data_IF_973845394927
#
_entry.id   IF_973845394927
#
_cell.length_a   1.000
_cell.length_b   1.000
_cell.length_c   1.000
_cell.angle_alpha   90.00
_cell.angle_beta   90.00
_cell.angle_gamma   90.00
#
_symmetry.space_group_name_H-M   'P 1'
#
loop_
_entity.id
_entity.type
_entity.pdbx_description
1 polymer ?
#
# COMPACT_ATOMS: atom_id res chain seq x y z
N UNK A 1 3.99 -12.40 4.13
CA UNK A 1 4.73 -11.20 4.12
C UNK A 1 5.72 -11.48 5.33
N UNK A 2 6.31 -10.97 7.04
CA UNK A 2 7.09 -11.48 7.52
C UNK A 2 8.56 -12.53 7.20
N UNK A 3 7.41 -13.59 7.61
CA UNK A 3 8.52 -14.97 7.46
C UNK A 3 9.23 -14.96 6.02
N UNK A 4 8.55 -14.78 5.08
CA UNK A 4 9.04 -14.67 3.95
C UNK A 4 9.81 -13.64 3.36
N UNK A 5 10.39 -12.49 3.90
CA UNK A 5 10.94 -11.36 4.08
C UNK A 5 12.18 -11.66 4.52
N UNK A 6 12.25 -12.48 6.05
CA UNK A 6 13.34 -13.97 6.40
C UNK A 6 13.99 -14.03 6.02
N UNK A 7 12.86 -14.87 4.73
CA UNK A 7 14.19 -16.02 4.56
C UNK A 7 14.48 -15.56 3.07
N UNK A 8 14.02 -14.93 2.32
CA UNK A 8 14.42 -14.39 1.12
C UNK A 8 14.64 -12.82 0.42
N UNK A 9 14.43 -12.49 1.91
CA UNK A 9 14.54 -10.73 2.06
C UNK A 9 16.23 -10.63 1.99
N UNK A 10 17.41 -11.70 1.60
CA UNK A 10 18.89 -10.68 1.43
C UNK A 10 19.24 -10.13 2.41
N UNK A 11 19.67 -9.15 2.11
CA UNK A 11 20.50 -7.94 2.85
C UNK A 11 19.45 -7.24 3.87
N UNK A 12 17.82 -7.65 3.58
CA UNK A 12 16.73 -6.57 4.81
C UNK A 12 16.45 -8.02 5.91
N UNK A 13 16.61 -9.07 5.32
CA UNK A 13 16.26 -10.81 6.14
C UNK A 13 16.61 -10.05 7.82
N UNK A 14 17.26 -9.11 8.24
CA UNK A 14 17.47 -9.02 9.54
C UNK A 14 16.57 -7.47 10.29
N UNK A 15 16.02 -7.00 9.10
CA UNK A 15 15.39 -5.29 9.24
C UNK A 15 14.58 -5.29 10.21
N UNK A 16 14.61 -4.59 10.77
CA UNK A 16 13.80 -3.72 12.44
C UNK A 16 12.66 -3.95 11.54
N UNK A 17 11.55 -4.51 12.24
CA UNK A 17 9.81 -4.74 11.54
C UNK A 17 9.18 -3.82 12.84
N UNK A 18 8.31 -3.32 12.11
CA UNK A 18 7.13 -2.48 12.77
C UNK A 18 5.93 -3.12 12.59
N UNK A 19 5.25 -3.66 13.39
CA UNK A 19 3.70 -4.26 13.04
C UNK A 19 2.60 -2.83 13.31
N UNK A 20 1.92 -2.40 13.03
CA UNK A 20 0.91 -1.21 13.59
C UNK A 20 -0.24 -1.62 13.71
N UNK A 21 -0.82 -1.17 14.49
CA UNK A 21 -2.80 -1.26 14.55
C UNK A 21 -3.51 0.33 14.47
N UNK A 22 -3.29 0.74 14.05
CA UNK A 22 -3.91 2.27 13.58
C UNK A 22 -5.29 2.38 13.85
N UNK A 23 -5.79 1.70 14.45
CA UNK A 23 -7.37 1.59 14.56
C UNK A 23 -8.05 0.23 15.51
N UNK A 24 -8.98 0.53 16.02
CA UNK A 24 -9.88 0.07 16.73
C UNK A 24 -10.34 -1.49 15.75
N UNK A 25 -10.14 -2.88 16.12
CA UNK A 25 -10.58 -3.79 15.73
C UNK A 25 -10.59 -5.10 16.28
N UNK A 26 -10.60 -6.16 15.84
CA UNK A 26 -10.61 -7.39 16.58
C UNK A 26 -9.25 -7.55 17.21
N UNK A 27 -9.36 -8.10 18.29
CA UNK A 27 -7.19 -8.66 18.59
C UNK A 27 -6.06 -9.10 17.85
N UNK A 28 -5.09 -9.12 17.67
CA UNK A 28 -4.55 -9.60 17.00
C UNK A 28 -4.81 -11.31 18.05
N UNK A 29 -4.32 -12.40 16.72
CA UNK A 29 -4.75 -13.68 17.29
C UNK A 29 -3.19 -13.97 18.21
N UNK A 30 -3.53 -15.29 19.31
CA UNK A 30 -2.07 -15.78 19.72
C UNK A 30 -1.05 -16.57 18.95
N UNK A 31 -1.61 -16.71 17.82
CA UNK A 31 -0.16 -17.21 16.70
C UNK A 31 0.18 -15.88 16.49
N UNK A 32 -0.57 -14.96 16.01
CA UNK A 32 -0.23 -13.69 15.30
C UNK A 32 0.97 -13.24 16.59
N UNK A 33 0.68 -13.03 17.59
CA UNK A 33 1.41 -12.74 18.72
C UNK A 33 2.98 -13.03 18.74
N UNK A 34 2.71 -14.73 18.74
CA UNK A 34 4.22 -15.98 19.13
C UNK A 34 5.00 -15.48 17.52
N UNK A 35 4.03 -14.97 16.48
CA UNK A 35 5.10 -15.01 15.25
C UNK A 35 6.11 -13.67 15.26
N UNK A 36 5.00 -12.68 15.76
CA UNK A 36 5.78 -11.34 16.43
C UNK A 36 7.09 -11.30 17.27
N UNK A 37 6.80 -12.30 18.44
CA UNK A 37 7.99 -12.87 19.34
C UNK A 37 8.66 -13.03 18.28
N UNK A 38 8.41 -14.12 18.07
CA UNK A 38 9.92 -15.16 17.05
C UNK A 38 10.89 -14.61 15.91
N UNK A 39 9.95 -13.50 15.42
CA UNK A 39 10.69 -12.22 14.52
C UNK A 39 10.73 -11.04 14.85
N UNK A 40 11.20 -10.76 16.10
CA UNK A 40 11.02 -9.71 17.03
C UNK A 40 10.66 -8.20 16.30
N UNK A 41 9.37 -8.65 15.74
CA UNK A 41 8.56 -7.39 15.39
C UNK A 41 8.09 -6.48 16.32
N UNK A 42 8.28 -5.29 16.29
CA UNK A 42 7.84 -3.97 17.18
C UNK A 42 6.15 -4.01 16.90
N UNK A 43 5.00 -4.74 17.51
CA UNK A 43 4.07 -4.35 17.88
C UNK A 43 3.42 -2.64 17.81
N UNK A 44 2.68 -1.95 17.31
CA UNK A 44 2.65 -0.88 18.01
C UNK A 44 0.56 -0.51 17.89
N UNK A 45 0.43 0.05 19.02
CA UNK A 45 -1.70 0.30 18.98
C UNK A 45 -1.33 2.22 18.73
N UNK A 46 -1.49 2.58 17.93
CA UNK A 46 -2.04 3.84 17.70
C UNK A 46 -3.18 4.10 18.23
N UNK A 47 -2.81 5.40 19.29
CA UNK A 47 -4.54 5.70 19.62
C UNK A 47 -4.71 6.67 18.61
N UNK A 48 -5.67 7.27 18.33
CA UNK A 48 -6.43 8.26 17.35
C UNK A 48 -5.99 9.53 17.28
N UNK A 49 -5.23 9.52 16.65
CA UNK A 49 -4.79 11.42 16.39
C UNK A 49 -5.92 12.23 16.50
N UNK A 50 -6.08 13.00 17.35
CA UNK A 50 -7.41 13.94 17.43
C UNK A 50 -8.06 14.29 15.90
N UNK A 51 -6.83 14.82 14.88
CA UNK A 51 -7.02 15.42 13.52
C UNK A 51 -7.77 14.42 12.93
N UNK A 52 -7.52 12.77 13.01
CA UNK A 52 -7.69 11.53 11.98
C UNK A 52 -9.19 11.32 12.74
N UNK A 53 -9.75 11.86 13.63
CA UNK A 53 -10.40 10.62 14.65
C UNK A 53 -12.26 11.27 13.97
N UNK A 54 -12.43 11.51 13.16
CA UNK A 54 -13.35 12.14 11.98
C UNK A 54 -13.55 11.15 10.55
N UNK A 55 -12.41 10.34 10.59
CA UNK A 55 -11.68 9.60 9.38
C UNK A 55 -11.86 8.17 10.12
N UNK A 56 -11.83 7.72 10.89
CA UNK A 56 -12.00 6.27 11.61
C UNK A 56 -12.30 4.89 10.78
N UNK A 57 -13.36 5.63 9.76
CA UNK A 57 -14.21 4.58 9.37
C UNK A 57 -13.58 4.80 7.72
N UNK A 58 -12.40 5.29 7.02
CA UNK A 58 -12.10 5.33 5.72
C UNK A 58 -10.77 4.22 6.56
N UNK A 59 -10.21 3.32 5.79
CA UNK A 59 -9.80 2.40 6.27
C UNK A 59 -7.79 2.74 5.41
N UNK A 60 -8.20 3.62 4.30
CA UNK A 60 -7.24 4.28 3.57
C UNK A 60 -6.37 5.20 4.24
N UNK A 61 -6.85 5.64 5.23
CA UNK A 61 -6.11 6.21 6.61
C UNK A 61 -5.13 6.20 7.12
N UNK A 62 -5.58 4.27 7.19
CA UNK A 62 -4.47 3.59 8.30
C UNK A 62 -2.79 3.89 8.11
N UNK A 63 -2.79 3.55 6.55
CA UNK A 63 -1.16 3.52 6.11
C UNK A 63 -0.45 4.75 6.48
N UNK A 64 -1.05 6.33 6.42
CA UNK A 64 -0.14 7.47 6.75
C UNK A 64 -0.54 7.77 8.33
N UNK A 65 -0.62 7.12 9.07
CA UNK A 65 -1.11 7.15 10.61
C UNK A 65 -0.20 6.41 11.16
N UNK A 66 -0.11 4.51 10.05
CA UNK A 66 0.91 3.76 10.44
C UNK A 66 2.30 4.67 11.14
N UNK A 67 2.61 5.16 9.12
CA UNK A 67 3.73 5.43 8.98
C UNK A 67 4.63 6.14 9.65
N UNK A 68 3.62 7.51 10.22
CA UNK A 68 3.71 8.98 10.86
C UNK A 68 4.22 8.47 12.41
N UNK A 69 3.18 7.09 12.82
CA UNK A 69 3.91 6.42 14.09
C UNK A 69 4.91 5.88 14.58
N UNK A 70 5.42 5.18 13.28
CA UNK A 70 6.93 4.75 13.49
C UNK A 70 7.87 5.47 12.82
N UNK A 71 7.80 6.53 12.18
CA UNK A 71 8.90 7.64 11.81
C UNK A 71 9.06 8.17 12.80
N UNK A 72 8.26 8.44 13.68
CA UNK A 72 8.35 9.59 15.01
C UNK A 72 9.34 8.79 16.19
N UNK A 73 9.49 7.40 16.11
CA UNK A 73 10.29 6.75 17.57
C UNK A 73 11.67 5.36 16.46
N UNK A 74 11.46 5.28 14.82
CA UNK A 74 12.64 4.50 14.29
C UNK A 74 13.53 5.45 14.67
N UNK A 75 14.88 4.85 14.21
CA UNK A 75 16.51 5.80 14.55
C UNK A 75 16.57 5.62 13.11
N UNK A 76 16.49 4.61 12.20
CA UNK A 76 17.01 4.26 10.67
C UNK A 76 16.69 5.79 9.91
N UNK A 77 17.89 5.41 8.86
CA UNK A 77 17.89 6.56 7.91
C UNK A 77 16.87 6.63 7.14
N UNK A 78 15.44 5.47 7.00
CA UNK A 78 14.87 5.15 5.36
C UNK A 78 13.84 4.60 6.34
N UNK A 79 12.52 4.69 5.78
CA UNK A 79 11.64 3.45 6.49
C UNK A 79 11.25 2.99 4.63
N UNK A 80 10.86 1.65 4.89
CA UNK A 80 10.06 1.15 3.62
C UNK A 80 8.89 0.62 4.81
N UNK A 81 7.48 1.10 3.55
CA UNK A 81 5.75 0.71 3.70
C UNK A 81 5.68 -0.46 2.77
N UNK A 82 5.25 -1.72 3.56
CA UNK A 82 5.34 -2.69 3.19
C UNK A 82 3.49 -3.36 3.47
N UNK A 83 2.37 -3.15 2.15
CA UNK A 83 1.65 -3.77 2.45
C UNK A 83 1.53 -5.16 3.01
N UNK A 84 0.36 -5.70 4.01
CA UNK A 84 0.95 -7.06 4.77
C UNK A 84 0.53 -8.24 3.53
N UNK A 85 -0.14 -7.48 2.54
CA UNK A 85 -0.04 -9.03 1.40
C UNK A 85 0.65 -9.22 0.25
N UNK A 86 1.85 -9.10 1.15
CA UNK A 86 3.22 -9.04 0.26
C UNK A 86 3.71 -10.37 0.44
N UNK A 87 4.53 -11.10 -0.98
CA UNK A 87 5.18 -12.84 -0.77
C UNK A 87 6.82 -11.94 -1.20
N UNK A 88 7.84 -11.89 -0.43
CA UNK A 88 9.03 -12.04 -0.91
C UNK A 88 9.80 -13.12 -1.07
N UNK A 89 10.59 -13.23 -2.61
CA UNK A 89 10.70 -14.59 -3.03
C UNK A 89 12.06 -14.49 -3.61
N UNK A 90 12.42 -13.23 -3.63
CA UNK A 90 14.23 -13.11 -3.81
C UNK A 90 14.14 -11.92 -2.63
N UNK A 91 15.69 -11.47 -2.99
CA UNK A 91 15.98 -9.72 -2.34
C UNK A 91 15.30 -8.81 -3.20
N UNK A 92 15.05 -7.80 -2.31
CA UNK A 92 14.66 -6.43 -2.77
C UNK A 92 15.86 -5.38 -3.06
N UNK A 93 16.69 -5.91 -3.96
CA UNK A 93 17.99 -4.84 -3.72
C UNK A 93 17.43 -3.52 -3.67
N UNK A 94 16.91 -3.35 -4.76
CA UNK A 94 16.55 -1.37 -5.48
C UNK A 94 15.44 -1.26 -4.11
N UNK A 95 15.18 -1.56 -3.04
CA UNK A 95 14.75 -1.33 -2.09
C UNK A 95 15.69 -0.03 -1.40
N UNK A 96 16.63 -0.26 -1.00
CA UNK A 96 17.95 0.77 -1.13
C UNK A 96 18.02 1.93 -1.83
N UNK A 97 17.62 2.51 -0.64
CA UNK A 97 17.60 4.48 -1.38
C UNK A 97 19.85 4.74 -2.05
N UNK A 98 20.09 5.20 -3.22
CA UNK A 98 20.94 5.92 -3.59
C UNK A 98 21.49 7.17 -2.75
N UNK A 99 22.94 7.37 -2.82
CA UNK A 99 22.98 8.81 -2.12
C UNK A 99 22.44 9.48 -2.96
N UNK A 100 22.12 10.95 -2.71
CA UNK A 100 21.04 11.89 -2.50
C UNK A 100 19.23 11.20 -3.62
N UNK A 101 19.22 10.26 -3.32
CA UNK A 101 17.51 10.10 -3.34
C UNK A 101 16.50 10.19 -1.94
N UNK A 102 15.57 10.61 -2.13
CA UNK A 102 14.68 10.52 -0.76
C UNK A 102 13.01 9.71 -0.86
N UNK A 103 12.79 9.28 -2.11
CA UNK A 103 11.96 8.30 -2.83
C UNK A 103 11.78 7.43 -3.50
N UNK A 104 11.39 6.33 -3.19
CA UNK A 104 11.09 5.28 -4.16
C UNK A 104 9.78 5.03 -3.87
N UNK A 105 8.79 4.09 -5.18
CA UNK A 105 8.07 3.73 -5.35
C UNK A 105 7.60 3.25 -6.34
N UNK A 106 6.67 1.81 -6.45
CA UNK A 106 6.55 1.20 -7.69
C UNK A 106 5.25 1.79 -8.29
N UNK A 107 5.83 2.21 -10.23
CA UNK A 107 4.53 3.23 -10.74
C UNK A 107 3.48 2.20 -10.43
N UNK A 108 1.93 2.34 -10.45
CA UNK A 108 0.70 1.76 -10.75
C UNK A 108 0.13 1.46 -12.20
N UNK A 109 -0.68 0.50 -11.68
CA UNK A 109 -1.60 0.81 -13.42
C UNK A 109 -2.13 2.15 -13.68
N UNK A 110 -2.81 2.48 -14.43
CA UNK A 110 -3.27 3.51 -14.97
C UNK A 110 -5.14 3.84 -13.87
N UNK A 111 -5.32 2.99 -13.30
CA UNK A 111 -6.84 3.16 -12.83
C UNK A 111 -6.85 4.36 -11.98
N UNK A 112 -5.96 4.82 -11.22
CA UNK A 112 -6.00 6.31 -10.36
C UNK A 112 -5.14 7.49 -11.06
N UNK A 113 -4.09 7.39 -12.20
CA UNK A 113 -3.71 8.15 -12.78
C UNK A 113 -4.12 8.76 -13.88
N UNK A 114 -3.90 9.66 -14.55
CA UNK A 114 -4.52 10.53 -15.61
C UNK A 114 -3.27 10.98 -16.39
N UNK A 115 -3.46 10.42 -18.04
CA UNK A 115 -2.65 10.75 -19.33
C UNK A 115 -2.19 12.38 -19.62
N UNK A 116 -3.20 13.36 -18.88
CA UNK A 116 -3.24 14.35 -19.69
C UNK A 116 -4.41 15.09 -19.78
N UNK A 117 -4.64 16.30 -20.58
CA UNK A 117 -5.48 16.30 -21.23
C UNK A 117 -6.56 15.70 -21.97
N UNK A 118 -8.13 15.70 -21.73
CA UNK A 118 -8.93 14.77 -22.10
C UNK A 118 -9.09 13.44 -21.45
N UNK A 119 -8.24 13.08 -20.89
CA UNK A 119 -8.55 12.05 -19.71
C UNK A 119 -9.99 11.87 -19.04
N UNK A 120 -10.85 11.23 -18.60
CA UNK A 120 -11.37 11.07 -17.48
C UNK A 120 -11.14 11.13 -16.34
N UNK A 121 -10.05 10.95 -15.57
CA UNK A 121 -9.08 11.45 -14.56
C UNK A 121 -8.47 12.80 -14.06
N UNK A 122 -8.59 13.58 -15.82
CA UNK A 122 -8.31 14.75 -15.21
C UNK A 122 -8.89 16.05 -14.42
N UNK A 123 -9.88 16.12 -14.71
CA UNK A 123 -10.51 16.86 -13.49
C UNK A 123 -10.75 16.74 -12.35
N UNK A 124 -10.83 15.53 -11.77
CA UNK A 124 -10.18 14.86 -10.48
C UNK A 124 -8.60 15.47 -10.06
N UNK A 125 -7.63 15.13 -11.00
CA UNK A 125 -6.06 15.10 -10.97
C UNK A 125 -6.28 17.09 -10.35
N UNK A 126 -6.91 17.52 -11.78
CA UNK A 126 -6.86 19.01 -10.98
C UNK A 126 -7.62 19.91 -9.41
N UNK A 127 -8.49 18.64 -9.24
CA UNK A 127 -9.31 19.38 -8.33
C UNK A 127 -8.11 19.41 -7.17
N UNK A 128 -7.59 17.72 -6.91
CA UNK A 128 -6.51 17.22 -5.98
C UNK A 128 -5.71 18.47 -6.18
N UNK A 129 -4.75 18.50 -7.01
CA UNK A 129 -3.62 19.47 -6.97
C UNK A 129 -4.02 21.06 -6.69
N UNK A 130 -5.06 21.35 -6.83
CA UNK A 130 -5.60 23.02 -6.28
C UNK A 130 -6.01 22.23 -4.69
N UNK A 131 -6.30 21.76 -4.35
CA UNK A 131 -6.36 21.02 -2.90
C UNK A 131 -5.58 21.22 -1.57
N UNK A 132 -4.33 20.56 -2.43
CA UNK A 132 -3.08 20.34 -2.17
C UNK A 132 -2.02 21.47 -2.02
N UNK A 133 -2.25 22.12 -3.21
CA UNK A 133 -1.48 23.81 -3.61
C UNK A 133 -0.69 23.39 -4.69
N UNK A 134 -0.56 22.41 -5.44
CA UNK A 134 0.18 22.01 -6.58
C UNK A 134 -0.27 22.54 -7.76
N UNK A 135 0.51 22.65 -8.77
CA UNK A 135 0.49 23.06 -10.31
C UNK A 135 0.71 21.58 -10.75
N UNK A 136 -0.66 21.65 -11.34
CA UNK A 136 -0.59 20.15 -11.92
C UNK A 136 0.25 20.03 -13.07
N UNK A 137 0.37 21.16 -13.86
CA UNK A 137 1.76 21.13 -14.94
C UNK A 137 2.96 20.70 -14.67
N UNK A 138 3.38 21.07 -13.61
CA UNK A 138 4.33 21.18 -12.56
C UNK A 138 4.65 19.90 -12.60
N UNK A 139 3.85 18.88 -12.10
CA UNK A 139 3.66 17.76 -11.81
C UNK A 139 4.92 16.55 -12.92
N UNK A 140 5.90 15.50 -12.20
CA UNK A 140 6.50 14.72 -13.02
C UNK A 140 5.60 13.89 -13.55
N UNK A 141 5.96 13.35 -14.85
CA UNK A 141 5.32 12.19 -15.57
C UNK A 141 6.36 10.69 -15.28
N UNK A 142 4.76 9.81 -14.99
CA UNK A 142 5.87 8.30 -14.60
C UNK A 142 5.37 7.74 -16.04
N UNK A 143 5.85 6.71 -16.18
CA UNK A 143 5.46 5.11 -17.04
C UNK A 143 5.05 4.50 -16.08
N UNK A 144 4.04 3.84 -15.89
CA UNK A 144 2.57 2.39 -15.95
C UNK A 144 3.61 1.59 -16.08
N UNK A 145 3.77 0.68 -15.22
CA UNK A 145 4.64 -0.61 -15.19
C UNK A 145 4.06 -1.72 -16.13
N UNK A 146 2.51 -2.25 -15.80
CA UNK A 146 2.01 -2.99 -16.57
C UNK A 146 1.62 -2.32 -17.67
N UNK A 147 1.21 -1.40 -18.40
CA UNK A 147 0.62 -0.74 -19.39
C UNK A 147 1.79 -0.06 -20.40
N UNK A 148 2.41 0.40 -19.64
CA UNK A 148 3.71 1.41 -20.44
C UNK A 148 3.51 2.17 -20.86
N UNK A 149 2.29 3.12 -20.03
CA UNK A 149 1.53 4.69 -19.95
C UNK A 149 2.39 5.67 -19.60
N UNK A 150 2.06 6.78 -19.89
CA UNK A 150 2.60 7.89 -19.15
C UNK A 150 1.70 8.48 -18.49
N UNK A 151 1.64 8.13 -17.42
CA UNK A 151 0.84 9.45 -16.50
C UNK A 151 1.19 10.34 -15.31
N UNK A 152 0.76 11.25 -15.08
CA UNK A 152 0.74 12.14 -13.98
C UNK A 152 1.78 11.52 -12.91
N UNK A 153 2.46 11.67 -12.42
CA UNK A 153 2.99 11.36 -10.48
C UNK A 153 2.25 10.74 -10.06
N UNK A 154 2.18 9.07 -10.09
CA UNK A 154 1.04 8.50 -9.93
C UNK A 154 1.92 7.39 -9.11
N UNK A 155 1.77 6.40 -7.91
CA UNK A 155 2.45 5.38 -7.60
C UNK A 155 1.50 4.50 -6.91
N UNK A 156 1.49 2.83 -6.99
CA UNK A 156 0.70 1.96 -6.32
C UNK A 156 1.75 2.34 -4.52
N UNK A 157 0.43 2.30 -3.58
CA UNK A 157 0.92 2.73 -2.54
C UNK A 157 1.09 1.34 -1.41
N UNK A 158 1.19 0.08 -2.29
CA UNK A 158 1.97 -1.30 -1.35
C UNK A 158 3.10 -1.43 -1.22
N UNK A 159 3.89 -0.94 -2.25
CA UNK A 159 5.84 -0.84 -1.78
C UNK A 159 6.19 0.41 -2.29
N UNK A 160 7.03 1.19 -1.19
CA UNK A 160 7.70 2.27 -0.96
C UNK A 160 8.44 2.97 -0.13
N UNK A 161 9.71 3.22 -0.30
CA UNK A 161 10.59 4.07 0.50
C UNK A 161 11.25 5.20 1.00
N UNK A 162 10.82 5.70 1.98
CA UNK A 162 11.33 7.13 1.96
C UNK A 162 12.71 7.60 2.95
N UNK A 163 13.09 8.68 2.64
CA UNK A 163 14.29 9.24 3.36
C UNK A 163 13.84 10.00 4.58
N UNK A 164 13.84 9.30 5.92
CA UNK A 164 13.57 10.54 7.15
C UNK A 164 14.40 11.63 6.70
N UNK A 165 13.79 12.46 7.84
CA UNK A 165 14.06 13.89 8.14
C UNK A 165 13.62 15.26 6.98
N UNK A 166 13.01 14.47 5.70
CA UNK A 166 12.06 15.55 5.35
C UNK A 166 10.77 15.71 5.72
N UNK A 167 10.02 15.25 6.59
CA UNK A 167 8.77 15.37 7.36
C UNK A 167 7.72 14.52 6.47
N UNK A 168 8.14 13.68 5.21
CA UNK A 168 7.19 12.95 4.39
C UNK A 168 5.98 12.52 5.32
N UNK A 169 6.34 11.52 6.13
CA UNK A 169 4.97 11.01 6.46
C UNK A 169 3.92 11.63 7.62
N UNK A 170 4.41 13.38 8.07
CA UNK A 170 3.68 14.34 8.15
C UNK A 170 2.46 14.90 7.42
N UNK A 171 3.53 14.86 6.50
CA UNK A 171 2.88 15.85 4.97
C UNK A 171 1.96 14.76 4.46
N UNK A 172 2.09 13.36 4.03
CA UNK A 172 1.62 12.51 3.65
C UNK A 172 0.33 12.14 4.50
N UNK A 173 0.13 12.29 5.74
CA UNK A 173 -1.03 11.93 6.73
C UNK A 173 -2.03 13.64 6.84
N UNK A 174 -1.21 14.46 6.36
CA UNK A 174 -1.77 15.69 6.48
C UNK A 174 -2.52 16.27 5.14
N UNK A 175 -1.94 15.35 3.72
CA UNK A 175 -2.20 15.56 2.37
C UNK A 175 -4.06 14.43 2.42
N UNK A 176 -3.41 13.23 2.96
CA UNK A 176 -4.68 12.32 2.54
C UNK A 176 -5.73 13.36 3.69
N UNK A 177 -5.66 13.89 4.85
CA UNK A 177 -6.50 14.72 5.52
C UNK A 177 -7.35 15.68 5.26
N UNK A 178 -6.75 16.32 4.20
CA UNK A 178 -6.91 17.66 3.10
C UNK A 178 -8.01 17.32 2.18
N UNK A 179 -7.66 15.96 1.44
CA UNK A 179 -8.16 15.59 0.31
C UNK A 179 -9.49 15.11 0.72
N UNK A 180 -9.47 14.28 2.45
CA UNK A 180 -11.07 14.15 3.08
C UNK A 180 -11.74 15.34 3.10
N UNK A 181 -11.18 16.32 3.75
CA UNK A 181 -11.75 17.33 4.43
C UNK A 181 -12.65 17.89 3.18
N UNK A 182 -11.90 18.23 1.97
CA UNK A 182 -12.37 19.23 0.99
C UNK A 182 -13.44 18.27 -0.08
N UNK A 183 -13.90 16.89 0.49
CA UNK A 183 -14.75 15.76 0.00
C UNK A 183 -14.49 15.84 -1.42
N UNK A 184 -13.32 15.85 -2.16
CA UNK A 184 -13.22 15.50 -3.41
C UNK A 184 -13.50 13.96 -3.75
N UNK A 185 -13.91 13.51 -4.87
CA UNK A 185 -13.87 12.26 -5.36
C UNK A 185 -14.03 11.79 -6.82
N UNK A 186 -13.03 11.18 -7.50
CA UNK A 186 -13.14 10.31 -8.59
C UNK A 186 -14.30 10.05 -9.43
N UNK A 187 -14.62 10.15 -10.85
CA UNK A 187 -16.11 9.44 -11.10
C UNK A 187 -15.48 7.57 -11.47
N UNK A 188 -14.04 7.75 -11.70
CA UNK A 188 -13.41 6.00 -11.94
C UNK A 188 -13.25 5.81 -11.00
N UNK A 189 -12.60 6.17 -9.36
CA UNK A 189 -11.93 5.37 -8.17
C UNK A 189 -13.32 5.77 -7.09
N UNK A 190 -13.84 6.91 -7.46
CA UNK A 190 -14.29 7.39 -6.15
C UNK A 190 -13.23 7.90 -5.06
N UNK A 191 -13.47 8.19 -3.79
CA UNK A 191 -12.71 8.62 -2.71
C UNK A 191 -11.45 7.41 -2.34
N UNK A 192 -11.84 6.21 -3.13
CA UNK A 192 -10.64 4.93 -3.15
C UNK A 192 -9.35 5.41 -2.97
N UNK A 193 -8.21 4.84 -2.63
CA UNK A 193 -6.65 5.47 -3.31
C UNK A 193 -6.56 6.85 -2.65
N UNK A 194 -7.15 7.56 -2.14
CA UNK A 194 -7.08 9.07 -1.36
C UNK A 194 -5.59 8.95 -1.09
N UNK A 195 -5.01 7.85 -0.45
CA UNK A 195 -4.06 7.39 0.16
C UNK A 195 -2.80 7.39 -1.15
N UNK A 196 -3.11 5.99 -2.14
CA UNK A 196 -2.54 6.39 -3.13
C UNK A 196 -2.17 7.57 -4.10
N UNK A 197 -3.07 8.46 -4.33
CA UNK A 197 -3.06 9.74 -4.81
C UNK A 197 -2.07 10.65 -4.11
N UNK A 198 -2.37 10.74 -2.75
CA UNK A 198 -1.25 11.54 -1.84
C UNK A 198 -0.06 10.91 -1.86
N UNK A 199 0.31 9.96 -2.10
CA UNK A 199 1.32 9.40 -2.09
C UNK A 199 2.73 10.22 -3.47
N UNK A 200 2.43 10.22 -4.16
CA UNK A 200 3.08 11.12 -4.97
C UNK A 200 3.19 12.17 -5.01
N UNK A 201 2.05 13.35 -4.68
CA UNK A 201 1.52 14.58 -4.74
C UNK A 201 2.45 14.70 -3.38
N UNK A 202 2.56 13.89 -2.37
CA UNK A 202 3.16 14.76 -1.06
C UNK A 202 5.21 14.55 -1.67
N UNK A 203 5.12 13.42 -2.23
CA UNK A 203 6.65 13.72 -2.82
C UNK A 203 7.15 14.80 -3.80
N UNK A 204 5.81 15.38 -4.51
CA UNK A 204 6.18 16.54 -5.55
C UNK A 204 5.85 17.64 -4.53
N UNK A 205 5.38 17.92 -3.70
CA UNK A 205 5.46 19.39 -2.98
C UNK A 205 6.09 18.93 -1.90
N UNK A 206 7.31 18.03 -1.42
CA UNK A 206 8.43 18.03 -0.69
C UNK A 206 9.20 18.02 -1.55
N UNK A 207 9.27 18.47 -2.92
CA UNK A 207 10.04 18.43 -3.88
C UNK A 207 11.25 17.02 -3.67
N UNK A 208 11.03 15.93 -3.32
CA UNK A 208 12.05 15.33 -3.05
C UNK A 208 12.27 14.37 -4.45
N UNK A 209 13.88 14.28 -4.20
CA UNK A 209 14.44 13.47 -5.65
C UNK A 209 14.16 11.96 -5.14
N UNK A 210 13.79 10.93 -5.96
CA UNK A 210 13.01 10.17 -6.36
C UNK A 210 13.55 9.04 -7.75
N UNK A 211 12.95 7.76 -7.51
CA UNK A 211 13.24 6.69 -8.46
C UNK A 211 11.74 6.09 -8.67
N UNK A 212 11.45 5.81 -9.38
CA UNK A 212 10.48 4.50 -9.63
C UNK A 212 10.96 2.82 -9.35
N UNK A 213 10.80 2.87 -8.77
CA UNK A 213 10.94 0.72 -8.82
C UNK A 213 10.70 -0.01 -9.53
N UNK A 214 11.49 -0.89 -9.85
CA UNK A 214 11.38 -2.22 -11.07
C UNK A 214 9.75 -2.79 -10.56
N UNK A 215 8.79 -3.32 -11.63
CA UNK A 215 7.60 -3.86 -11.34
C UNK A 215 8.20 -5.09 -10.58
N UNK A 216 9.74 -5.35 -10.68
CA UNK A 216 9.73 -6.62 -9.64
C UNK A 216 9.46 -6.47 -8.60
N UNK A 217 9.18 -5.34 -7.83
CA UNK A 217 9.69 -5.02 -6.40
C UNK A 217 8.13 -4.86 -6.19
N UNK A 218 6.92 -4.92 -6.65
CA UNK A 218 5.26 -4.98 -6.75
C UNK A 218 4.70 -5.64 -7.44
N UNK A 219 4.61 -6.61 -7.83
CA UNK A 219 4.47 -7.29 -8.90
C UNK A 219 2.70 -8.26 -8.67
N UNK A 220 1.70 -7.34 -9.16
CA UNK A 220 0.55 -7.85 -8.40
C UNK A 220 0.32 -8.92 -9.16
N UNK A 221 -0.53 -9.78 -8.26
CA UNK A 221 -1.29 -11.29 -8.72
C UNK A 221 -2.95 -11.03 -8.15
N UNK A 222 -3.55 -11.21 -9.06
CA UNK A 222 -5.14 -10.96 -8.57
C UNK A 222 -5.82 -11.81 -9.02
N UNK A 223 -6.82 -12.23 -8.60
CA UNK A 223 -7.63 -13.53 -9.16
C UNK A 223 -8.70 -12.74 -10.24
N UNK A 224 -8.66 -11.50 -10.03
CA UNK A 224 -9.57 -10.32 -10.91
C UNK A 224 -8.52 -10.14 -12.77
N UNK A 225 -7.66 -9.88 -12.34
CA UNK A 225 -6.87 -9.47 -13.71
C UNK A 225 -5.87 -10.31 -13.75
N UNK A 226 -5.57 -11.82 -13.31
CA UNK A 226 -4.70 -12.99 -13.55
C UNK A 226 -5.05 -13.18 -15.17
N UNK A 227 -6.43 -13.07 -15.56
CA UNK A 227 -6.13 -13.70 -17.38
C UNK A 227 -5.81 -12.56 -17.83
N UNK A 228 -5.69 -11.49 -18.06
CA UNK A 228 -5.50 -10.52 -18.70
C UNK A 228 -4.34 -9.93 -18.55
N UNK A 229 -3.74 -9.80 -17.53
CA UNK A 229 -2.43 -9.43 -17.01
C UNK A 229 -0.97 -10.26 -16.25
N UNK A 230 -1.41 -11.62 -16.42
CA UNK A 230 -0.24 -12.61 -15.87
C UNK A 230 0.44 -12.78 -17.08
N UNK A 231 1.86 -12.68 -16.61
CA UNK A 231 2.92 -12.21 -17.57
C UNK A 231 4.41 -13.43 -16.76
N UNK A 232 3.82 -14.49 -17.22
CA UNK A 232 4.93 -15.61 -16.43
C UNK A 232 6.62 -14.74 -16.60
N UNK A 233 7.11 -14.52 -17.30
CA UNK A 233 8.38 -14.12 -17.56
C UNK A 233 8.61 -12.68 -16.36
N UNK A 234 7.21 -11.82 -16.44
CA UNK A 234 7.44 -10.89 -15.40
C UNK A 234 7.66 -11.11 -13.68
N UNK A 235 6.69 -12.39 -13.97
CA UNK A 235 6.43 -12.84 -12.36
C UNK A 235 7.93 -13.50 -12.29
N UNK A 236 8.28 -14.37 -13.12
CA UNK A 236 9.76 -14.68 -12.76
C UNK A 236 10.98 -13.92 -12.23
N UNK A 237 11.03 -12.76 -12.90
CA UNK A 237 12.04 -11.16 -12.41
C UNK A 237 11.44 -11.26 -11.29
N UNK A 238 10.06 -11.22 -10.76
CA UNK A 238 9.50 -10.80 -9.73
C UNK A 238 10.41 -10.90 -7.92
N UNK A 239 10.85 -9.88 -7.11
CA UNK A 239 11.41 -10.40 -6.22
C UNK A 239 10.14 -9.81 -5.22
N UNK A 240 9.19 -9.44 -4.96
CA UNK A 240 8.04 -8.94 -4.06
C UNK A 240 6.86 -9.33 -5.00
N UNK A 241 5.86 -10.06 -4.55
CA UNK A 241 4.81 -10.32 -4.90
C UNK A 241 3.59 -9.81 -4.11
N UNK A 242 3.07 -9.37 -5.05
CA UNK A 242 1.77 -8.23 -4.24
C UNK A 242 0.34 -9.28 -4.61
N UNK A 243 0.28 -10.51 -3.72
CA UNK A 243 -1.30 -11.36 -4.15
C UNK A 243 -1.49 -10.87 -3.77
N UNK A 244 -2.65 -9.83 -3.33
CA UNK A 244 -4.04 -9.27 -2.96
C UNK A 244 -4.82 -10.24 -2.70
N UNK A 245 -5.55 -11.07 -3.36
CA UNK A 245 -6.36 -12.28 -3.11
C UNK A 245 -6.25 -13.50 -3.41
N UNK A 246 -5.45 -13.64 -4.12
CA UNK A 246 -4.59 -15.22 -4.94
C UNK A 246 -4.34 -16.01 -3.66
N UNK A 247 -3.76 -15.35 -2.45
CA UNK A 247 -3.94 -16.52 -1.59
C UNK A 247 -4.81 -17.24 -0.64
N UNK A 248 -6.05 -16.66 -1.40
CA UNK A 248 -7.02 -17.37 -0.59
C UNK A 248 -8.29 -18.39 -1.91
N UNK A 249 -8.54 -19.41 -0.83
CA UNK A 249 -9.46 -19.55 -1.87
C UNK A 249 -10.82 -19.03 -2.48
N UNK A 250 -10.86 -19.43 -3.52
CA UNK A 250 -10.36 -20.85 -5.07
C UNK A 250 -9.15 -20.75 -5.60
N UNK A 251 -8.68 -19.41 -5.89
CA UNK A 251 -7.25 -18.92 -6.50
C UNK A 251 -6.31 -19.64 -6.04
N UNK A 252 -6.14 -20.07 -4.56
CA UNK A 252 -4.55 -20.62 -4.16
C UNK A 252 -4.37 -21.50 -5.02
N UNK A 253 -4.77 -22.29 -6.24
CA UNK A 253 -4.07 -23.95 -6.55
C UNK A 253 -3.34 -22.96 -7.63
N UNK A 254 -4.58 -22.18 -8.81
CA UNK A 254 -3.59 -21.19 -9.47
C UNK A 254 -2.80 -20.32 -9.17
N UNK A 255 -2.68 -20.03 -7.75
CA UNK A 255 -1.28 -18.84 -7.63
C UNK A 255 -0.31 -20.17 -6.71
N UNK A 256 -0.01 -21.03 -6.48
CA UNK A 256 0.91 -21.80 -6.39
C UNK A 256 1.11 -22.88 -7.41
N UNK A 257 0.54 -22.73 -8.47
CA UNK A 257 0.91 -23.57 -9.91
C UNK A 257 2.15 -22.44 -10.32
N UNK A 258 1.58 -20.90 -10.58
CA UNK A 258 2.20 -19.86 -10.76
C UNK A 258 3.78 -19.92 -10.11
N UNK A 259 4.06 -20.13 -9.02
CA UNK A 259 4.92 -19.94 -8.16
C UNK A 259 5.41 -21.06 -8.55
N UNK A 260 5.17 -22.95 -8.56
CA UNK A 260 6.03 -23.65 -9.51
C UNK A 260 6.74 -23.44 -10.11
N UNK A 261 5.80 -22.76 -11.17
CA UNK A 261 7.07 -22.65 -12.47
C UNK A 261 7.90 -21.57 -12.08
N UNK A 262 7.69 -20.50 -11.46
CA UNK A 262 8.40 -19.02 -11.43
C UNK A 262 9.31 -19.16 -10.17
N UNK A 263 8.39 -19.63 -9.02
CA UNK A 263 10.30 -19.55 -7.58
C UNK A 263 9.59 -21.23 -6.91
N UNK A 264 10.20 -22.13 -7.65
CA UNK A 264 9.78 -23.28 -6.93
C UNK A 264 10.01 -23.69 -5.91
N UNK A 265 11.20 -22.60 -5.11
CA UNK A 265 11.61 -22.71 -3.78
C UNK A 265 10.48 -22.44 -3.03
N UNK A 266 9.72 -20.67 -3.42
CA UNK A 266 9.22 -20.06 -2.47
C UNK A 266 7.85 -21.04 -2.41
N UNK A 267 7.30 -21.92 -3.53
CA UNK A 267 6.10 -22.98 -3.78
C UNK A 267 5.99 -24.06 -2.61
N UNK A 268 7.68 -24.60 -2.86
CA UNK A 268 7.50 -25.62 -1.92
C UNK A 268 7.03 -24.94 -0.70
N UNK A 269 7.66 -24.00 0.03
CA UNK A 269 7.35 -23.37 1.42
C UNK A 269 6.17 -23.36 1.28
N UNK A 270 5.37 -22.74 0.37
CA UNK A 270 4.10 -21.92 0.64
C UNK A 270 3.32 -23.13 0.49
N UNK A 271 3.60 -24.66 0.11
CA UNK A 271 2.59 -25.62 -0.03
C UNK A 271 2.59 -25.88 1.91
N UNK A 272 3.85 -26.23 2.28
CA UNK A 272 3.65 -26.47 4.13
C UNK A 272 2.88 -25.42 4.74
N UNK A 273 2.55 -24.33 4.27
CA UNK A 273 1.56 -22.96 4.60
C UNK A 273 0.10 -23.44 4.92
N UNK A 274 0.01 -23.58 2.87
CA UNK A 274 -1.18 -23.47 2.88
C UNK A 274 -2.35 -22.29 2.37
N UNK A 275 -3.80 -22.49 1.88
CA UNK A 275 -4.26 -20.97 1.69
C UNK A 275 -5.11 -20.43 3.12
N UNK A 276 -4.85 -19.10 2.60
CA UNK A 276 -4.94 -17.93 4.00
C UNK A 276 -6.25 -18.78 4.67
N UNK A 277 -6.88 -18.47 5.81
CA UNK A 277 -7.96 -18.86 6.68
C UNK A 277 -8.10 -18.04 7.51
N UNK A 278 -9.63 -17.49 7.57
CA UNK A 278 -10.24 -16.63 8.32
C UNK A 278 -10.56 -17.63 9.58
N UNK A 279 -9.90 -17.20 10.72
CA UNK A 279 -9.66 -17.86 11.81
C UNK A 279 -10.50 -16.76 13.06
N UNK A 280 -11.06 -15.70 12.55
CA UNK A 280 -11.64 -14.74 13.87
C UNK A 280 -12.52 -15.32 14.54
N UNK A 281 -12.45 -15.36 15.96
CA UNK A 281 -13.32 -16.39 16.41
C UNK A 281 -14.57 -15.59 16.22
N UNK A 282 -16.29 -16.31 16.66
CA UNK A 282 -17.09 -15.69 16.48
C UNK A 282 -17.89 -14.43 17.27
N UNK A 283 -17.07 -14.76 18.96
CA UNK A 283 -17.39 -12.89 19.31
C UNK A 283 -16.84 -11.99 18.71
N UNK A 284 -15.42 -11.77 17.77
CA UNK A 284 -15.29 -10.93 17.45
C UNK A 284 -15.86 -10.95 16.05
N UNK A 285 -16.17 -11.93 14.94
CA UNK A 285 -16.78 -11.46 14.13
C UNK A 285 -18.51 -10.57 14.06
N UNK A 286 -18.76 -11.06 15.33
CA UNK A 286 -19.95 -10.15 16.07
C UNK A 286 -19.74 -8.96 15.64
N UNK A 287 -18.58 -8.06 16.49
CA UNK A 287 -17.87 -7.07 16.91
C UNK A 287 -17.41 -6.68 15.83
N UNK A 288 -16.80 -7.16 14.74
CA UNK A 288 -16.61 -6.89 13.89
C UNK A 288 -17.79 -6.42 12.37
N UNK A 289 -18.82 -7.31 12.94
CA UNK A 289 -20.05 -7.05 11.83
C UNK A 289 -20.37 -5.80 12.19
N UNK A 290 -20.50 -5.53 14.03
CA UNK A 290 -21.33 -4.26 14.11
C UNK A 290 -20.72 -2.65 13.75
N UNK A 291 -19.25 -2.90 14.45
CA UNK A 291 -17.99 -2.23 14.15
C UNK A 291 -18.11 -1.57 11.99
N UNK A 292 -18.48 -2.39 11.52
CA UNK A 292 -18.35 -2.51 10.15
C UNK A 292 -19.68 -1.68 9.39
N UNK A 293 -20.80 -1.74 10.30
CA UNK A 293 -22.14 -1.02 9.39
C UNK A 293 -21.85 0.18 10.19
N UNK A 294 -21.10 0.50 11.86
CA UNK A 294 -21.32 1.88 11.63
C UNK A 294 -20.24 2.61 10.75
N UNK A 295 -19.37 1.93 10.76
CA UNK A 295 -17.87 2.65 9.30
C UNK A 295 -18.79 2.77 8.12
N UNK A 296 -19.78 1.79 7.73
CA UNK A 296 -20.14 1.49 6.36
C UNK A 296 -21.34 2.78 6.34
N UNK A 297 -22.34 3.36 7.56
CA UNK A 297 -22.69 4.10 7.68
C UNK A 297 -22.10 5.67 7.83
N UNK A 298 -21.09 5.90 8.09
CA UNK A 298 -20.85 7.13 7.86
C UNK A 298 -19.58 6.90 6.53
N UNK A 299 -19.39 6.15 6.09
CA UNK A 299 -18.57 5.93 4.77
C UNK A 299 -20.09 6.33 4.04
N UNK A 300 -20.88 5.84 3.97
CA UNK A 300 -22.36 6.30 2.75
C UNK A 300 -22.43 7.65 2.84
N UNK A 301 -22.36 8.07 4.36
CA UNK A 301 -22.69 9.65 4.71
C UNK A 301 -22.09 10.48 4.11
N UNK A 302 -20.24 10.68 4.20
CA UNK A 302 -19.60 10.68 3.56
C UNK A 302 -19.54 10.77 2.31
N UNK A 303 -19.46 10.20 1.59
CA UNK A 303 -19.86 9.61 -0.14
C UNK A 303 -21.09 10.47 -0.90
N UNK A 304 -22.18 10.83 0.27
CA UNK A 304 -23.46 11.51 -0.15
C UNK A 304 -22.80 13.02 -0.32
N UNK A 305 -21.93 13.63 0.55
CA UNK A 305 -21.46 15.12 0.54
C UNK A 305 -20.04 15.01 0.01
N UNK A 306 -19.56 14.35 -1.04
CA UNK A 306 -18.53 14.03 -2.49
C UNK A 306 -19.16 15.16 -3.43
N UNK A 307 -18.29 15.93 -3.98
CA UNK A 307 -18.17 16.18 -5.42
C UNK A 307 -17.06 15.26 -6.24
N UNK A 308 -18.21 14.72 -7.10
CA UNK A 308 -17.55 14.07 -7.44
C UNK A 308 -16.76 14.78 -9.48
N UNK A 309 -15.84 14.46 -9.32
CA UNK A 309 -14.78 14.93 -11.21
C UNK A 309 -14.64 13.77 -11.52
#
# INVERSE_FOLDING_TARGET
MVQSLRRYGGRYSNAPIFAVTPRLGAPLSSKTQQIFEEHNIRHLIVKPHETSIGYRWNHFINKPIAILAVDQICKTEAVAWLDSDLLIVGEPGELALADGENFLACTSDRLGGTTGPGDEMEPYWHEVCKVLGLDLEQLPWVTTAQEGLKIRYYFNSGVFVYRRGHNFAQQYLRNCLKMLDARVSSSVCGFFFADQVALGLTAAQLKLSWRSLPYSHNYPVSPLTHGDWYDESRLREACIIHYHNSMWMPFWTTFLDCLTETHPRAAVWMATIGPMVNQIPLPYKAFNKVLGRVRQSQKTHYQSTCTVY
#
